data_IF_630876498272
#
_entry.id   IF_630876498272
#
_cell.length_a   1.000
_cell.length_b   1.000
_cell.length_c   1.000
_cell.angle_alpha   90.00
_cell.angle_beta   90.00
_cell.angle_gamma   90.00
#
_symmetry.space_group_name_H-M   'P 1'
#
loop_
_entity.id
_entity.type
_entity.pdbx_description
1 polymer ?
#
# COMPACT_ATOMS: atom_id res chain seq x y z
N UNK A 1 47.24 23.34 3.18
CA UNK A 1 46.54 24.67 2.68
C UNK A 1 45.37 24.37 3.73
N UNK A 2 44.57 24.90 4.76
CA UNK A 2 44.01 24.85 6.00
C UNK A 2 42.47 25.52 5.30
N UNK A 3 41.81 24.67 5.20
CA UNK A 3 40.48 25.14 5.18
C UNK A 3 39.67 26.02 5.69
N UNK A 4 39.17 27.37 4.93
CA UNK A 4 38.24 28.02 5.70
C UNK A 4 37.35 27.92 6.57
N UNK A 5 36.70 28.61 7.45
CA UNK A 5 35.17 28.44 8.48
C UNK A 5 34.02 28.00 7.71
N UNK A 6 34.06 28.94 6.23
CA UNK A 6 32.57 28.87 5.60
C UNK A 6 32.86 26.70 4.26
N UNK A 7 33.77 26.52 4.42
CA UNK A 7 34.31 25.65 3.65
C UNK A 7 34.04 24.23 4.55
N UNK A 8 34.80 24.76 6.16
CA UNK A 8 34.39 23.58 7.14
C UNK A 8 32.99 23.65 7.54
N UNK A 9 32.04 24.43 7.71
CA UNK A 9 30.30 24.59 7.47
C UNK A 9 30.15 24.19 6.88
N UNK A 10 30.18 24.28 5.80
CA UNK A 10 29.47 23.57 4.33
C UNK A 10 30.03 22.07 4.18
N UNK A 11 30.69 21.31 4.75
CA UNK A 11 31.16 20.07 4.70
C UNK A 11 30.51 19.88 6.14
N UNK A 12 30.42 20.42 7.19
CA UNK A 12 29.79 19.94 8.46
C UNK A 12 28.59 19.62 8.30
N UNK A 13 27.35 20.93 7.49
CA UNK A 13 26.44 20.73 7.33
C UNK A 13 25.61 19.70 6.44
N UNK A 14 26.46 19.78 5.50
CA UNK A 14 26.65 18.39 4.29
C UNK A 14 26.68 17.07 4.66
N UNK A 15 27.55 16.85 6.13
CA UNK A 15 27.79 15.34 6.63
C UNK A 15 26.27 15.27 7.37
N UNK A 16 25.91 16.08 8.08
CA UNK A 16 24.70 16.16 8.85
C UNK A 16 22.98 15.67 7.87
N UNK A 17 23.38 16.71 6.67
CA UNK A 17 22.16 16.59 5.81
C UNK A 17 21.96 15.02 5.26
N UNK A 18 23.54 14.67 4.80
CA UNK A 18 23.78 12.89 4.72
C UNK A 18 23.45 12.18 5.59
N UNK A 19 24.09 12.08 6.77
CA UNK A 19 23.01 11.21 7.63
C UNK A 19 22.23 11.75 8.10
N UNK A 20 20.99 12.26 8.18
CA UNK A 20 19.58 12.80 8.23
C UNK A 20 19.08 12.16 7.18
N UNK A 21 19.47 12.22 5.71
CA UNK A 21 18.69 11.45 5.17
C UNK A 21 19.17 9.78 5.50
N UNK A 22 20.20 9.39 5.35
CA UNK A 22 20.43 7.77 5.83
C UNK A 22 19.43 7.30 6.46
N UNK A 23 19.38 8.06 7.95
CA UNK A 23 18.26 7.77 8.81
C UNK A 23 17.41 8.05 8.10
N UNK A 24 16.56 8.69 7.68
CA UNK A 24 14.77 8.63 7.27
C UNK A 24 14.90 7.15 6.09
N UNK A 25 16.13 6.93 5.35
CA UNK A 25 16.15 5.96 4.26
C UNK A 25 15.61 4.76 5.37
N UNK A 26 16.47 4.66 6.31
CA UNK A 26 16.58 3.52 7.38
C UNK A 26 15.24 3.29 7.87
N UNK A 27 14.88 4.28 8.41
CA UNK A 27 13.33 4.89 9.13
C UNK A 27 12.30 3.94 7.88
N UNK A 28 12.23 4.49 6.59
CA UNK A 28 11.37 4.21 5.93
C UNK A 28 11.51 2.99 5.38
N UNK A 29 12.61 2.30 5.08
CA UNK A 29 13.18 0.75 5.02
C UNK A 29 12.73 0.09 6.14
N UNK A 30 12.67 0.28 7.60
CA UNK A 30 11.91 -0.45 8.45
C UNK A 30 10.69 -0.46 8.26
N UNK A 31 10.09 0.46 8.30
CA UNK A 31 8.34 0.69 8.31
C UNK A 31 8.29 -0.58 6.82
N UNK A 32 8.77 -0.37 5.71
CA UNK A 32 8.24 -1.29 4.29
C UNK A 32 8.58 -2.82 4.92
N UNK A 33 9.31 -3.40 5.57
CA UNK A 33 9.79 -4.47 5.77
C UNK A 33 8.92 -4.91 6.85
N UNK A 34 8.76 -4.25 7.95
CA UNK A 34 7.75 -4.72 9.07
C UNK A 34 6.47 -4.41 8.65
N UNK A 35 5.82 -3.65 8.45
CA UNK A 35 4.37 -3.82 7.44
C UNK A 35 4.64 -4.67 6.48
N UNK A 36 5.44 -5.08 5.41
CA UNK A 36 4.88 -6.48 4.55
C UNK A 36 5.29 -7.80 5.11
N UNK A 37 6.27 -7.56 6.32
CA UNK A 37 6.20 -9.19 7.11
C UNK A 37 4.57 -9.14 7.98
N UNK A 38 4.02 -8.23 8.42
CA UNK A 38 2.67 -8.37 9.54
C UNK A 38 1.68 -8.40 8.56
N UNK A 39 1.32 -7.84 7.07
CA UNK A 39 0.37 -8.10 6.51
C UNK A 39 0.66 -9.67 5.46
N UNK A 40 2.05 -10.25 5.45
CA UNK A 40 2.22 -11.09 4.73
C UNK A 40 1.61 -12.46 5.77
N UNK A 41 1.99 -12.40 6.96
CA UNK A 41 1.06 -13.54 8.22
C UNK A 41 -0.04 -12.84 8.16
N UNK A 42 -0.99 -11.83 8.08
CA UNK A 42 -2.32 -11.60 8.01
C UNK A 42 -2.48 -12.73 7.23
N UNK A 43 -2.46 -12.51 5.49
CA UNK A 43 -2.81 -12.95 4.69
C UNK A 43 -2.57 -14.79 4.67
N UNK A 44 -1.68 -15.50 5.31
CA UNK A 44 -1.18 -16.79 5.53
C UNK A 44 -2.33 -16.99 6.59
N UNK A 45 -2.27 -16.06 7.64
CA UNK A 45 -3.01 -16.96 9.07
C UNK A 45 -4.88 -17.00 8.58
N UNK A 46 -5.60 -15.89 7.93
CA UNK A 46 -6.92 -15.80 7.28
C UNK A 46 -6.96 -16.69 6.27
N UNK A 47 -6.35 -17.62 5.35
CA UNK A 47 -6.32 -18.93 5.22
C UNK A 47 -7.40 -18.30 3.67
N UNK A 48 -7.03 -17.54 3.11
CA UNK A 48 -8.30 -16.95 1.83
C UNK A 48 -7.73 -18.00 0.19
N UNK A 49 -8.36 -19.34 0.11
CA UNK A 49 -8.56 -19.69 -0.43
C UNK A 49 -8.22 -19.43 -2.08
N UNK A 50 -9.08 -18.45 -2.21
CA UNK A 50 -10.15 -18.14 -2.95
C UNK A 50 -9.18 -17.02 -4.05
N UNK A 51 -8.41 -16.57 -2.89
CA UNK A 51 -7.70 -15.17 -3.58
C UNK A 51 -5.89 -15.09 -3.47
N UNK A 52 -5.19 -15.16 -4.08
CA UNK A 52 -3.84 -15.11 -3.97
C UNK A 52 -2.96 -14.23 -4.13
N UNK A 53 -2.28 -13.75 -3.08
CA UNK A 53 -1.60 -12.09 -3.30
C UNK A 53 0.01 -12.71 -3.51
N UNK A 54 -0.11 -11.56 -4.29
CA UNK A 54 2.21 -11.64 -4.59
C UNK A 54 2.10 -9.91 -3.94
N UNK A 55 3.50 -9.72 -3.75
CA UNK A 55 4.23 -9.00 -2.77
C UNK A 55 5.53 -8.34 -3.66
N UNK A 56 5.84 -7.20 -3.39
CA UNK A 56 7.00 -6.46 -3.95
C UNK A 56 7.05 -5.00 -2.66
N UNK A 57 7.85 -5.03 -2.70
CA UNK A 57 8.65 -4.20 -1.79
C UNK A 57 9.94 -3.55 -2.31
N UNK A 58 10.00 -2.04 -2.82
CA UNK A 58 11.10 -1.60 -3.39
C UNK A 58 11.88 -1.49 -2.47
N UNK A 59 12.79 -1.72 -2.99
CA UNK A 59 14.52 -1.30 -2.17
C UNK A 59 14.99 -0.08 -2.33
N UNK A 60 15.21 0.19 -1.05
CA UNK A 60 15.61 1.52 -0.46
C UNK A 60 14.49 2.21 -0.16
N UNK A 61 13.25 1.52 0.42
CA UNK A 61 11.76 1.81 1.17
C UNK A 61 11.38 2.42 -0.05
N UNK A 62 10.10 3.10 0.48
CA UNK A 62 9.09 3.88 -0.43
C UNK A 62 8.25 3.35 -0.87
N UNK A 63 8.07 1.94 -0.80
CA UNK A 63 7.09 1.36 -1.69
C UNK A 63 6.78 -0.23 -1.02
N UNK A 64 5.38 -0.10 -0.73
CA UNK A 64 5.02 -1.74 -0.47
C UNK A 64 3.99 -2.21 -1.32
N UNK A 65 3.69 -3.19 -2.13
CA UNK A 65 2.59 -3.44 -2.65
C UNK A 65 2.34 -4.91 -2.38
N UNK A 66 1.16 -5.15 -2.54
CA UNK A 66 0.15 -6.44 -2.02
C UNK A 66 -0.36 -6.51 -3.40
N UNK A 67 -0.59 -7.26 -4.36
CA UNK A 67 -1.02 -7.64 -5.32
C UNK A 67 -1.76 -8.85 -6.29
N UNK A 68 -3.17 -9.02 -7.06
CA UNK A 68 -4.01 -10.28 -6.64
C UNK A 68 -2.95 -10.86 -7.91
N UNK A 69 -2.58 -12.33 -7.61
CA UNK A 69 -1.87 -13.49 -8.38
C UNK A 69 -3.04 -14.31 -9.27
N UNK A 70 -4.09 -14.55 -8.55
CA UNK A 70 -4.79 -15.25 -8.95
C UNK A 70 -5.91 -15.13 -8.00
N UNK A 71 -7.38 -15.57 -8.37
CA UNK A 71 -8.79 -15.43 -8.01
C UNK A 71 -9.35 -16.68 -8.81
N UNK A 72 -9.92 -17.44 -7.50
CA UNK A 72 -10.06 -19.10 -7.80
C UNK A 72 -12.09 -18.58 -7.27
N UNK A 73 -12.51 -17.58 -7.80
CA UNK A 73 -14.35 -17.43 -7.60
C UNK A 73 -15.13 -17.37 -9.30
N UNK A 74 -15.96 -18.38 -8.61
CA UNK A 74 -16.74 -18.45 -9.88
C UNK A 74 -17.69 -17.60 -10.81
N UNK A 75 -18.00 -17.25 -12.17
CA UNK A 75 -18.61 -16.44 -12.82
C UNK A 75 -17.04 -14.89 -12.55
N UNK A 76 -15.95 -15.18 -12.16
CA UNK A 76 -14.91 -13.72 -12.62
C UNK A 76 -13.33 -14.72 -13.05
N UNK A 77 -13.92 -15.15 -14.71
CA UNK A 77 -12.76 -15.80 -15.35
C UNK A 77 -11.87 -14.68 -15.80
N UNK A 78 -12.24 -13.66 -15.81
CA UNK A 78 -10.80 -12.66 -16.16
C UNK A 78 -11.37 -11.23 -15.70
N UNK A 79 -11.07 -12.01 -13.94
CA UNK A 79 -11.09 -10.35 -12.95
C UNK A 79 -9.50 -9.83 -12.96
N UNK A 80 -9.34 -9.03 -13.74
CA UNK A 80 -7.92 -8.33 -13.85
C UNK A 80 -7.41 -7.83 -12.68
N UNK A 81 -6.20 -7.61 -12.44
CA UNK A 81 -4.84 -6.94 -11.62
C UNK A 81 -5.61 -6.10 -10.40
N UNK A 82 -5.81 -6.12 -9.49
CA UNK A 82 -5.61 -5.34 -8.21
C UNK A 82 -4.99 -5.12 -7.84
N UNK A 83 -4.15 -4.26 -7.41
CA UNK A 83 -3.00 -3.51 -6.15
C UNK A 83 -3.78 -3.02 -4.99
N UNK A 84 -3.03 -2.86 -3.65
CA UNK A 84 -2.98 -2.26 -2.76
C UNK A 84 -1.45 -2.06 -2.49
N UNK A 85 -1.23 -0.71 -2.39
CA UNK A 85 0.08 0.05 -2.37
C UNK A 85 -0.04 0.77 -1.03
N UNK A 86 1.56 0.84 -0.30
CA UNK A 86 1.58 1.97 0.65
C UNK A 86 2.87 2.66 -0.26
N UNK A 87 2.61 4.00 -0.60
CA UNK A 87 3.82 4.70 -0.83
C UNK A 87 4.43 6.01 0.27
N UNK A 88 5.50 5.79 0.22
CA UNK A 88 6.08 6.43 0.85
C UNK A 88 6.71 7.58 -0.09
N UNK A 89 7.16 8.93 0.50
CA UNK A 89 7.83 9.53 -0.13
C UNK A 89 9.24 9.34 -0.12
N UNK A 90 9.99 9.47 -1.30
CA UNK A 90 11.35 9.38 -1.41
C UNK A 90 11.30 11.07 -2.68
N UNK A 91 12.21 11.76 -2.35
CA UNK A 91 11.80 13.48 -3.25
C UNK A 91 12.00 13.13 -4.45
N UNK A 92 12.21 11.82 -5.06
CA UNK A 92 12.40 11.58 -6.40
C UNK A 92 11.15 10.55 -6.87
N UNK A 93 9.94 10.56 -6.58
CA UNK A 93 8.32 10.00 -6.62
C UNK A 93 7.94 10.97 -7.40
N UNK A 94 6.92 10.37 -8.81
CA UNK A 94 6.26 11.21 -9.52
C UNK A 94 5.46 11.64 -8.60
N UNK A 95 4.67 11.06 -7.74
CA UNK A 95 3.32 11.23 -7.44
C UNK A 95 2.97 12.20 -5.91
N UNK A 96 1.97 13.15 -6.37
CA UNK A 96 2.30 14.18 -5.09
C UNK A 96 1.12 13.51 -3.76
N UNK A 97 2.49 13.78 -2.67
CA UNK A 97 1.72 13.26 -1.45
C UNK A 97 1.30 14.93 -0.88
N UNK A 98 0.39 14.92 -0.27
CA UNK A 98 0.54 16.56 0.90
C UNK A 98 1.82 16.80 1.83
N UNK A 99 2.74 15.24 2.06
CA UNK A 99 3.34 16.02 3.02
C UNK A 99 5.04 15.11 2.72
N UNK A 100 6.20 15.66 3.10
CA UNK A 100 7.34 13.97 2.99
C UNK A 100 7.01 13.28 4.24
N UNK A 101 6.33 13.90 5.60
CA UNK A 101 6.24 12.97 6.87
C UNK A 101 5.06 11.86 6.16
N UNK A 102 4.41 11.83 5.42
CA UNK A 102 2.99 10.99 5.08
C UNK A 102 3.29 10.07 3.78
N UNK A 103 2.27 8.68 4.50
CA UNK A 103 2.63 7.93 3.32
C UNK A 103 0.89 7.27 2.62
N UNK A 104 0.51 7.09 1.74
CA UNK A 104 -0.94 6.47 0.79
C UNK A 104 -1.11 5.38 1.03
N UNK A 105 -2.19 4.64 1.20
CA UNK A 105 -2.75 3.77 0.97
C UNK A 105 -4.10 3.81 0.06
N UNK A 106 -4.02 2.98 -0.68
CA UNK A 106 -4.96 2.63 -2.08
C UNK A 106 -4.75 1.43 -3.00
N UNK A 107 -6.34 1.07 -3.13
CA UNK A 107 -5.97 0.24 -4.07
C UNK A 107 -6.44 1.01 -5.66
N UNK A 108 -5.55 0.04 -6.85
CA UNK A 108 -5.51 0.47 -8.08
C UNK A 108 -6.11 -1.04 -8.86
N UNK A 109 -6.84 -0.69 -10.31
CA UNK A 109 -6.98 -1.38 -11.17
C UNK A 109 -6.89 -0.88 -12.70
N UNK A 110 -5.69 -1.48 -13.30
CA UNK A 110 -5.50 -1.41 -14.21
C UNK A 110 -6.64 -0.53 -15.21
N UNK A 111 -6.39 0.84 -16.33
CA UNK A 111 -7.60 1.49 -16.92
C UNK A 111 -8.12 0.26 -17.58
N UNK A 112 -7.92 -0.33 -18.40
CA UNK A 112 -8.10 -1.83 -19.50
C UNK A 112 -9.72 -2.31 -18.54
N UNK A 113 -9.56 -2.42 -17.02
CA UNK A 113 -10.59 -3.28 -16.09
C UNK A 113 -11.27 -2.17 -15.62
N UNK A 114 -11.19 -0.60 -16.19
CA UNK A 114 -12.53 -0.22 -15.56
C UNK A 114 -13.63 -0.66 -15.07
N UNK A 115 -14.73 -1.35 -15.66
CA UNK A 115 -15.73 -1.74 -15.89
C UNK A 115 -15.64 -3.01 -14.81
N UNK A 116 -14.69 -3.49 -14.43
CA UNK A 116 -14.72 -4.13 -13.08
C UNK A 116 -14.55 -3.44 -11.80
N UNK A 117 -13.10 -2.22 -12.11
CA UNK A 117 -13.34 -1.63 -10.79
C UNK A 117 -14.34 -0.91 -10.29
N UNK A 118 -15.38 -0.69 -11.54
CA UNK A 118 -16.85 0.03 -11.33
C UNK A 118 -17.83 -0.71 -11.16
N UNK A 119 -18.14 -1.73 -11.30
CA UNK A 119 -18.81 -3.41 -10.84
C UNK A 119 -18.37 -3.34 -8.95
N UNK A 120 -17.32 -3.60 -8.87
CA UNK A 120 -16.43 -3.52 -7.34
C UNK A 120 -17.19 -2.73 -6.69
N UNK A 121 -17.05 -1.37 -7.18
CA UNK A 121 -17.14 0.02 -6.18
C UNK A 121 -18.74 -0.07 -5.75
N UNK A 122 -19.62 -0.37 -7.15
CA UNK A 122 -21.04 -0.63 -7.00
C UNK A 122 -21.57 -1.56 -5.84
N UNK A 123 -20.70 -2.57 -6.32
CA UNK A 123 -21.08 -3.63 -5.08
C UNK A 123 -20.73 -3.53 -3.29
N UNK A 124 -19.04 -2.66 -3.31
CA UNK A 124 -19.10 -2.26 -2.21
C UNK A 124 -19.98 -1.13 -1.42
N UNK A 125 -20.48 -0.43 -2.45
CA UNK A 125 -21.56 0.73 -1.76
C UNK A 125 -22.72 -0.04 -1.29
N UNK A 126 -23.50 -0.99 -2.24
CA UNK A 126 -24.63 -1.85 -1.74
C UNK A 126 -24.32 -3.01 -0.54
N UNK A 127 -23.29 -3.05 -0.23
CA UNK A 127 -23.25 -3.85 1.10
C UNK A 127 -22.96 -2.93 2.45
N UNK A 128 -23.01 -1.66 2.01
CA UNK A 128 -22.33 -0.61 2.95
C UNK A 128 -20.68 -0.80 3.50
N UNK A 129 -19.87 -1.22 2.43
CA UNK A 129 -18.55 -1.54 2.52
C UNK A 129 -17.80 0.08 2.36
N UNK A 130 -16.77 0.57 2.49
CA UNK A 130 -15.88 1.51 2.21
C UNK A 130 -15.81 1.60 0.70
N UNK A 131 -15.17 2.53 -0.18
CA UNK A 131 -15.07 2.75 -1.78
C UNK A 131 -13.46 2.07 -1.51
N UNK A 132 -13.36 1.03 -2.13
CA UNK A 132 -11.66 0.08 -2.22
C UNK A 132 -11.08 0.77 -2.90
N UNK A 133 -11.60 1.97 -3.88
CA UNK A 133 -10.31 2.62 -4.39
C UNK A 133 -10.11 4.10 -3.83
N UNK A 134 -10.59 4.49 -2.27
CA UNK A 134 -10.33 5.37 -1.56
C UNK A 134 -8.71 5.61 -1.57
N UNK A 135 -8.32 6.91 -1.70
CA UNK A 135 -6.89 7.11 -1.26
C UNK A 135 -6.65 8.00 -0.31
N UNK A 136 -6.14 7.04 1.14
CA UNK A 136 -5.89 7.80 2.03
C UNK A 136 -4.58 8.02 2.65
N UNK A 137 -4.31 9.46 3.58
CA UNK A 137 -2.86 9.52 3.55
C UNK A 137 -2.28 9.26 4.84
N UNK A 138 -1.52 8.91 5.81
CA UNK A 138 -1.37 8.76 6.71
C UNK A 138 -0.59 9.28 7.44
N UNK A 139 -0.15 9.61 8.84
CA UNK A 139 1.12 10.32 9.12
C UNK A 139 2.51 9.36 9.52
N UNK A 140 3.43 9.60 9.37
CA UNK A 140 4.40 8.18 9.50
C UNK A 140 5.61 9.13 10.95
N UNK A 141 5.20 10.39 11.28
CA UNK A 141 5.70 10.69 12.35
C UNK A 141 4.90 10.71 13.36
N UNK A 142 3.82 10.43 13.08
CA UNK A 142 2.53 10.78 14.57
C UNK A 142 2.72 9.88 15.58
N UNK A 143 3.80 8.72 15.36
CA UNK A 143 3.97 7.78 16.81
C UNK A 143 5.20 7.02 16.72
N UNK A 144 5.66 6.25 17.54
CA UNK A 144 6.58 4.89 17.64
C UNK A 144 6.87 4.64 16.44
N UNK A 145 8.15 3.74 15.55
CA UNK A 145 7.80 3.35 14.38
C UNK A 145 6.22 1.71 14.86
N UNK A 146 6.56 1.10 15.57
CA UNK A 146 5.78 -0.55 16.19
C UNK A 146 4.07 0.46 15.76
N UNK A 147 3.72 1.69 16.34
CA UNK A 147 2.31 2.08 16.60
C UNK A 147 2.41 2.65 15.11
N UNK A 148 3.52 3.19 14.02
CA UNK A 148 2.75 3.59 12.68
C UNK A 148 2.78 1.59 12.31
N UNK A 149 3.69 1.32 11.87
CA UNK A 149 3.61 -0.15 11.43
C UNK A 149 1.90 -1.03 11.80
N UNK A 150 1.69 -0.71 12.95
CA UNK A 150 0.13 -1.55 13.02
C UNK A 150 -0.86 -0.78 12.94
N UNK A 151 -0.81 0.72 12.70
CA UNK A 151 -1.91 1.82 11.78
C UNK A 151 -1.53 1.03 10.66
N UNK A 152 -0.58 1.41 10.05
CA UNK A 152 -0.68 0.93 8.40
C UNK A 152 -1.11 -0.48 8.27
N UNK A 153 -0.70 -1.53 8.73
CA UNK A 153 -0.88 -2.71 8.92
C UNK A 153 -2.49 -2.93 8.97
N UNK A 154 -3.16 -2.53 10.38
CA UNK A 154 -4.86 -2.54 10.02
C UNK A 154 -5.15 -1.93 9.32
N UNK A 155 -4.83 -0.92 8.49
CA UNK A 155 -5.39 -0.24 7.26
C UNK A 155 -5.52 -1.36 6.19
N UNK A 156 -4.22 -1.08 6.18
CA UNK A 156 -3.87 -2.20 5.10
C UNK A 156 -5.11 -3.31 4.62
N UNK A 157 -5.07 -3.77 6.03
CA UNK A 157 -5.64 -5.19 6.39
C UNK A 157 -7.46 -5.21 5.74
N UNK A 158 -7.66 -4.21 6.61
CA UNK A 158 -9.03 -3.96 6.63
C UNK A 158 -9.46 -3.77 4.84
N UNK A 159 -8.97 -2.51 4.23
CA UNK A 159 -9.07 -2.34 3.06
C UNK A 159 -9.15 -3.60 2.21
N UNK A 160 -8.18 -4.29 2.25
CA UNK A 160 -8.10 -6.20 1.53
C UNK A 160 -9.22 -6.64 1.79
N UNK A 161 -9.97 -6.68 3.15
CA UNK A 161 -10.85 -7.35 3.67
C UNK A 161 -12.40 -7.05 2.96
N UNK A 162 -12.12 -5.27 2.70
CA UNK A 162 -13.55 -5.07 2.39
C UNK A 162 -13.49 -5.28 1.15
N UNK A 163 -12.40 -5.42 0.12
CA UNK A 163 -12.05 -5.32 -1.38
C UNK A 163 -12.47 -7.20 -1.70
N UNK A 164 -11.89 -8.36 -0.85
CA UNK A 164 -12.39 -9.39 -0.79
C UNK A 164 -13.62 -10.18 -0.59
N UNK A 165 -14.27 -9.29 0.00
CA UNK A 165 -15.69 -9.31 0.55
C UNK A 165 -16.86 -8.59 -0.49
N UNK A 166 -16.21 -7.87 -1.05
CA UNK A 166 -16.86 -6.90 -2.68
C UNK A 166 -16.85 -7.66 -3.73
N UNK A 167 -15.74 -8.58 -4.19
CA UNK A 167 -15.23 -9.12 -5.07
C UNK A 167 -16.11 -10.82 -4.41
N UNK A 168 -16.24 -11.02 -3.68
CA UNK A 168 -17.11 -12.67 -3.08
C UNK A 168 -18.54 -12.26 -3.15
N UNK A 169 -19.12 -10.95 -3.02
CA UNK A 169 -20.58 -10.91 -3.79
C UNK A 169 -20.41 -10.62 -5.07
N UNK A 170 -19.70 -9.98 -5.84
CA UNK A 170 -19.92 -9.89 -7.33
C UNK A 170 -20.41 -10.81 -7.73
N UNK A 171 -19.35 -11.93 -7.50
CA UNK A 171 -19.17 -13.44 -8.08
C UNK A 171 -20.70 -14.11 -7.87
N UNK A 172 -21.37 -14.24 -6.55
CA UNK A 172 -22.88 -14.60 -6.50
C UNK A 172 -23.51 -13.81 -7.23
N UNK A 173 -23.35 -12.34 -7.40
CA UNK A 173 -24.41 -12.32 -8.45
C UNK A 173 -24.31 -12.33 -9.44
N UNK A 174 -22.68 -12.58 -9.79
CA UNK A 174 -22.13 -13.13 -11.56
C UNK A 174 -23.09 -15.04 -11.73
N UNK A 175 -22.92 -15.56 -10.67
CA UNK A 175 -23.37 -16.73 -11.20
C UNK A 175 -24.85 -17.15 -10.80
N UNK A 176 -25.70 -15.95 -9.92
CA UNK A 176 -27.61 -16.22 -9.93
C UNK A 176 -27.67 -15.17 -11.55
N UNK A 177 -27.02 -14.73 -12.22
CA UNK A 177 -27.59 -14.15 -13.31
C UNK A 177 -27.32 -15.20 -14.89
N UNK A 178 -26.83 -16.56 -14.21
CA UNK A 178 -26.76 -17.50 -15.03
C UNK A 178 -27.62 -18.62 -14.92
N UNK A 179 -28.34 -18.55 -13.96
CA UNK A 179 -29.68 -19.49 -14.01
C UNK A 179 -31.00 -19.17 -14.68
#
# INVERSE_FOLDING_TARGET
>A
MKLDESARLYLADYYLLEQARSGAHRYLDEIANKLAAAVRQEIKTRGDLYVTFGEYVQKDGGYVSFYVKKIDLPGLDQFGEWKYSVVYSDAMRTERLSDPTKCRIYGFTAKSNAAQAKAVARVAQEQGLPDPYLNEEYDLLGGTLDEVVDTLSRSFNERIDNHVQAVKALSRQSVGQVG
#
